data_IF_259095704097
#
_entry.id   IF_259095704097
#
_cell.length_a   1.000
_cell.length_b   1.000
_cell.length_c   1.000
_cell.angle_alpha   90.00
_cell.angle_beta   90.00
_cell.angle_gamma   90.00
#
_symmetry.space_group_name_H-M   'P 1'
#
loop_
_entity.id
_entity.type
_entity.pdbx_description
1 polymer ?
#
# COMPACT_ATOMS: atom_id res chain seq x y z
N UNK A 1 -13.68 -57.77 29.23
CA UNK A 1 -12.84 -58.37 29.45
C UNK A 1 -11.55 -57.50 29.56
N UNK A 2 -11.56 -57.18 31.06
CA UNK A 2 -10.53 -56.90 31.78
C UNK A 2 -9.09 -57.10 31.87
N UNK A 3 -7.77 -56.57 31.72
CA UNK A 3 -6.69 -56.58 32.54
C UNK A 3 -5.87 -55.11 31.98
N UNK A 4 -6.21 -54.26 33.22
CA UNK A 4 -5.20 -54.35 34.24
C UNK A 4 -3.71 -53.80 33.58
N UNK A 5 -2.97 -52.87 34.30
CA UNK A 5 -1.34 -52.08 34.00
C UNK A 5 -1.27 -53.10 35.85
N UNK A 6 0.37 -52.61 35.29
CA UNK A 6 1.40 -52.50 37.02
C UNK A 6 1.89 -51.55 36.88
N UNK A 7 2.50 -50.49 37.88
CA UNK A 7 3.41 -49.83 38.44
C UNK A 7 3.51 -50.88 39.76
N UNK A 8 4.63 -50.36 40.87
CA UNK A 8 5.57 -49.53 40.24
C UNK A 8 7.16 -50.29 40.87
N UNK A 9 7.87 -49.36 40.95
CA UNK A 9 9.37 -49.39 42.29
C UNK A 9 9.71 -48.21 42.51
N UNK A 10 9.84 -48.61 43.69
CA UNK A 10 10.35 -47.58 44.94
C UNK A 10 11.71 -47.02 45.29
N UNK A 11 12.05 -46.18 45.01
CA UNK A 11 13.49 -45.59 46.08
C UNK A 11 14.90 -45.85 46.08
N UNK A 12 15.14 -43.96 46.16
CA UNK A 12 16.49 -43.93 47.31
C UNK A 12 16.35 -42.24 47.19
N UNK A 13 16.31 -42.13 48.46
CA UNK A 13 16.46 -40.49 48.77
C UNK A 13 17.94 -40.46 49.38
N UNK A 14 18.11 -39.20 48.50
CA UNK A 14 19.24 -38.81 49.37
C UNK A 14 19.45 -37.57 49.42
N UNK A 15 19.18 -36.53 50.71
CA UNK A 15 19.55 -35.07 51.00
C UNK A 15 20.67 -34.77 50.85
N UNK A 16 20.83 -33.15 50.35
CA UNK A 16 21.66 -32.34 50.77
C UNK A 16 21.46 -31.03 50.74
N UNK A 17 21.65 -30.26 51.88
CA UNK A 17 21.48 -29.03 51.77
C UNK A 17 21.56 -27.77 51.27
N UNK A 18 21.02 -27.02 50.62
CA UNK A 18 20.77 -25.60 50.89
C UNK A 18 22.17 -24.39 50.42
N UNK A 19 22.63 -24.18 49.54
CA UNK A 19 23.35 -22.84 49.50
C UNK A 19 22.77 -21.43 49.06
N UNK A 20 22.25 -20.50 49.31
CA UNK A 20 22.48 -19.10 48.56
C UNK A 20 21.68 -18.83 47.41
N UNK A 21 20.79 -18.07 47.00
CA UNK A 21 20.76 -16.69 47.14
C UNK A 21 21.42 -15.94 46.09
N UNK A 22 20.85 -14.86 45.53
CA UNK A 22 21.46 -13.80 44.66
C UNK A 22 21.64 -13.71 43.50
N UNK A 23 20.82 -14.18 42.33
CA UNK A 23 20.49 -13.87 41.27
C UNK A 23 18.76 -13.29 40.62
N UNK A 24 18.54 -12.47 40.09
CA UNK A 24 18.59 -11.65 39.34
C UNK A 24 17.26 -10.33 39.71
N UNK A 25 17.42 -9.48 40.26
CA UNK A 25 16.58 -8.36 40.14
C UNK A 25 16.91 -7.28 39.14
N UNK A 26 17.68 -7.77 38.11
CA UNK A 26 18.22 -6.57 37.13
C UNK A 26 16.83 -6.58 35.63
N UNK A 27 16.37 -7.86 35.82
CA UNK A 27 15.62 -7.65 34.41
C UNK A 27 14.27 -6.92 34.33
N UNK A 28 13.53 -6.69 36.04
CA UNK A 28 12.56 -5.56 35.74
C UNK A 28 12.78 -3.82 35.68
N UNK A 29 13.96 -3.48 35.35
CA UNK A 29 14.56 -2.15 35.93
C UNK A 29 14.45 -1.95 34.93
N UNK A 30 15.02 -3.07 33.54
CA UNK A 30 15.58 -2.24 32.46
C UNK A 30 14.58 -2.56 31.34
N UNK A 31 13.20 -3.22 31.68
CA UNK A 31 11.98 -2.69 30.70
C UNK A 31 11.58 -2.13 31.06
N UNK A 32 11.34 -1.30 32.30
CA UNK A 32 10.18 0.16 32.70
C UNK A 32 11.17 1.22 32.34
N UNK A 33 12.68 1.23 32.10
CA UNK A 33 13.71 1.83 31.24
C UNK A 33 13.12 2.39 30.04
N UNK A 34 13.00 0.82 29.28
CA UNK A 34 12.61 0.91 27.86
C UNK A 34 11.51 1.39 27.20
N UNK A 35 10.74 1.07 28.28
CA UNK A 35 8.95 1.44 28.15
C UNK A 35 8.98 2.98 28.42
N UNK A 36 9.77 3.45 29.22
CA UNK A 36 9.61 5.15 29.84
C UNK A 36 10.66 5.94 28.44
N UNK A 37 11.48 5.32 27.91
CA UNK A 37 12.42 5.55 26.70
C UNK A 37 11.06 5.74 25.43
N UNK A 38 10.21 4.63 25.43
CA UNK A 38 9.63 4.80 24.39
C UNK A 38 8.43 5.54 24.22
N UNK A 39 8.06 5.73 25.68
CA UNK A 39 6.89 6.62 25.77
C UNK A 39 7.21 8.37 25.64
N UNK A 40 8.71 8.68 25.76
CA UNK A 40 9.45 9.82 26.12
C UNK A 40 9.79 10.07 24.34
N UNK A 41 9.77 9.28 23.55
CA UNK A 41 10.00 9.70 21.81
C UNK A 41 8.80 9.83 21.34
N UNK A 42 7.30 9.62 21.84
CA UNK A 42 6.25 9.67 21.75
C UNK A 42 5.52 11.25 21.43
N UNK A 43 5.98 11.64 22.53
CA UNK A 43 5.19 12.98 23.52
C UNK A 43 6.26 14.60 23.22
N UNK A 44 6.73 14.54 21.95
CA UNK A 44 7.11 16.36 21.86
C UNK A 44 7.63 16.86 20.28
N UNK A 45 6.59 16.46 19.55
CA UNK A 45 6.45 16.86 18.14
C UNK A 45 5.18 17.68 18.08
N UNK A 46 4.87 18.54 17.81
CA UNK A 46 3.26 19.62 17.49
C UNK A 46 3.50 18.53 16.45
N UNK A 47 2.50 17.17 16.05
CA UNK A 47 1.99 17.26 14.96
C UNK A 47 0.67 18.44 14.84
N UNK A 48 1.48 19.61 14.62
CA UNK A 48 0.45 20.87 13.03
C UNK A 48 0.44 19.83 12.25
N UNK A 49 -0.56 19.04 12.35
CA UNK A 49 -1.38 18.71 11.06
C UNK A 49 -1.68 19.98 10.18
N UNK A 50 -0.91 20.05 9.38
CA UNK A 50 -0.58 21.51 8.88
C UNK A 50 -2.16 21.27 7.75
N UNK A 51 -3.06 22.12 7.79
CA UNK A 51 -4.32 21.49 6.67
C UNK A 51 -3.45 21.38 6.04
N UNK A 52 -3.76 19.98 5.26
CA UNK A 52 -3.85 19.28 3.97
C UNK A 52 -3.64 20.86 2.85
N UNK A 53 -2.80 21.25 2.41
CA UNK A 53 -2.65 22.49 1.78
C UNK A 53 -3.72 22.43 0.55
N UNK A 54 -4.74 23.34 0.60
CA UNK A 54 -5.93 23.40 0.14
C UNK A 54 -6.06 23.30 -1.97
N UNK A 55 -5.87 22.03 -2.35
CA UNK A 55 -6.25 22.35 -3.57
C UNK A 55 -6.78 23.19 -4.63
N UNK A 56 -8.12 23.53 -4.06
CA UNK A 56 -8.43 24.45 -4.62
C UNK A 56 -7.80 25.56 -4.78
N UNK A 57 -6.70 26.31 -3.73
CA UNK A 57 -6.30 27.67 -3.65
C UNK A 57 -4.89 27.36 -3.96
N UNK A 58 -4.13 26.30 -3.75
CA UNK A 58 -3.21 25.67 -4.76
C UNK A 58 -2.88 26.07 -6.23
N UNK A 59 -1.64 27.15 -6.32
CA UNK A 59 -1.58 26.83 -7.86
C UNK A 59 -1.07 25.81 -8.48
N UNK A 60 -1.77 25.07 -9.03
CA UNK A 60 -1.50 23.62 -9.28
C UNK A 60 -0.03 23.62 -10.73
N UNK A 61 0.87 23.21 -10.67
CA UNK A 61 1.95 23.66 -11.98
C UNK A 61 0.89 23.28 -12.86
N UNK A 62 1.52 24.29 -14.14
CA UNK A 62 1.29 24.16 -15.30
C UNK A 62 1.66 23.60 -16.09
N UNK A 63 0.93 22.20 -16.00
CA UNK A 63 1.32 20.87 -16.82
C UNK A 63 -0.02 20.72 -17.59
N UNK A 64 0.68 20.87 -19.32
CA UNK A 64 -1.01 19.83 -20.18
C UNK A 64 -0.60 18.23 -19.69
N UNK A 65 -1.98 18.48 -19.19
CA UNK A 65 -2.20 16.19 -18.74
C UNK A 65 -3.17 16.43 -20.26
N UNK A 66 -2.47 15.17 -21.06
CA UNK A 66 -3.52 14.32 -21.94
C UNK A 66 -3.35 13.42 -22.06
N UNK A 67 -3.45 12.79 -21.06
CA UNK A 67 -4.01 11.26 -20.86
C UNK A 67 -5.76 10.78 -21.26
N UNK A 68 -6.02 9.99 -22.23
CA UNK A 68 -7.11 9.53 -21.89
C UNK A 68 -7.72 8.49 -21.82
N UNK A 69 -9.09 8.74 -21.34
CA UNK A 69 -9.83 7.90 -20.46
C UNK A 69 -9.42 6.30 -20.45
N UNK A 70 -9.87 5.45 -19.18
CA UNK A 70 -9.10 3.99 -19.70
C UNK A 70 -10.15 3.29 -20.76
N UNK A 71 -9.37 2.94 -21.76
CA UNK A 71 -10.69 1.69 -22.53
C UNK A 71 -11.49 0.53 -21.25
N UNK A 72 -12.84 0.21 -21.66
CA UNK A 72 -13.76 -0.69 -20.91
C UNK A 72 -12.96 -1.90 -20.26
N UNK A 73 -11.94 -2.25 -21.40
CA UNK A 73 -11.39 -3.63 -20.27
C UNK A 73 -9.84 -3.16 -20.15
N UNK A 74 -9.48 -1.60 -19.64
CA UNK A 74 -8.11 -1.37 -19.12
C UNK A 74 -7.98 -1.03 -18.21
N UNK A 75 -6.48 -1.61 -17.84
CA UNK A 75 -6.21 -1.31 -16.10
C UNK A 75 -5.22 0.15 -16.29
N UNK A 76 -5.17 0.75 -15.53
CA UNK A 76 -4.77 2.01 -15.63
C UNK A 76 -3.91 1.54 -14.05
N UNK A 77 -3.09 1.85 -13.70
CA UNK A 77 -2.16 2.21 -12.28
C UNK A 77 -1.47 3.88 -12.58
N UNK A 78 -1.67 4.61 -11.16
CA UNK A 78 -1.35 5.90 -11.75
C UNK A 78 -0.37 5.77 -10.11
N UNK A 79 0.89 6.42 -10.47
CA UNK A 79 2.16 6.21 -9.27
C UNK A 79 2.35 7.73 -9.45
N UNK A 80 2.34 8.17 -8.15
CA UNK A 80 2.68 9.21 -7.66
C UNK A 80 4.70 9.09 -6.98
N UNK A 81 5.47 9.62 -7.57
CA UNK A 81 6.48 9.56 -6.86
C UNK A 81 7.68 10.78 -6.50
N UNK A 82 6.61 11.25 -5.73
CA UNK A 82 7.40 12.69 -5.54
C UNK A 82 8.17 12.35 -3.90
N UNK A 83 8.30 11.73 -3.74
CA UNK A 83 8.64 12.02 -1.50
C UNK A 83 9.90 10.76 -2.04
N UNK A 84 10.71 10.05 -0.95
CA UNK A 84 11.41 9.31 -0.78
C UNK A 84 10.28 8.05 -0.86
N UNK A 85 10.19 7.16 -1.17
CA UNK A 85 9.25 5.72 -1.51
C UNK A 85 8.13 5.93 -2.27
N UNK A 86 8.06 7.29 -2.52
CA UNK A 86 6.55 7.60 -3.69
C UNK A 86 5.50 8.01 -2.37
N UNK A 87 4.67 8.73 -2.97
CA UNK A 87 3.74 9.52 -1.69
C UNK A 87 2.05 8.32 -2.09
N UNK A 88 1.84 8.21 -3.58
CA UNK A 88 0.70 7.19 -3.70
C UNK A 88 0.50 5.89 -5.24
N UNK A 89 -0.54 5.66 -4.96
CA UNK A 89 -0.74 4.77 -5.97
C UNK A 89 -2.13 4.28 -5.92
N UNK A 90 -2.73 4.96 -6.93
CA UNK A 90 -4.67 4.41 -7.16
C UNK A 90 -4.64 3.62 -8.70
N UNK A 91 -5.41 3.24 -8.76
CA UNK A 91 -5.86 1.84 -9.74
C UNK A 91 -7.17 2.00 -10.52
N UNK A 92 -7.08 2.22 -11.59
CA UNK A 92 -8.77 2.39 -12.87
C UNK A 92 -8.85 0.79 -13.19
N UNK A 93 -9.98 0.42 -13.01
CA UNK A 93 -10.71 -0.39 -14.32
C UNK A 93 -11.32 -0.10 -14.81
N UNK A 94 -11.17 0.56 -15.95
CA UNK A 94 -11.73 1.06 -17.17
C UNK A 94 -12.57 2.25 -16.19
N UNK A 95 -13.67 2.48 -15.73
CA UNK A 95 -14.24 4.16 -15.34
C UNK A 95 -13.90 3.66 -14.30
N UNK A 96 -13.60 2.93 -13.56
CA UNK A 96 -14.08 2.42 -12.20
C UNK A 96 -12.41 3.15 -11.16
N UNK A 97 -12.15 3.96 -10.29
CA UNK A 97 -11.31 4.40 -9.28
C UNK A 97 -11.53 3.27 -8.42
N UNK A 98 -10.39 3.02 -7.84
CA UNK A 98 -10.05 2.88 -6.45
C UNK A 98 -8.86 3.78 -6.20
N UNK A 99 -8.92 4.75 -4.83
CA UNK A 99 -8.09 5.46 -4.21
C UNK A 99 -7.78 5.11 -2.99
N UNK A 100 -7.08 4.16 -2.87
CA UNK A 100 -7.30 3.34 -1.06
C UNK A 100 -6.91 4.03 -0.25
N UNK A 101 -5.96 5.20 0.06
CA UNK A 101 -5.47 5.62 1.04
C UNK A 101 -6.76 7.04 0.82
N UNK A 102 -7.45 7.39 -0.05
CA UNK A 102 -9.11 8.14 0.04
C UNK A 102 -8.76 9.66 0.04
N UNK A 103 -7.33 10.06 -0.40
CA UNK A 103 -7.00 11.07 -0.26
C UNK A 103 -7.56 12.09 -1.46
N UNK A 104 -7.85 11.68 -2.67
CA UNK A 104 -8.51 12.21 -3.54
C UNK A 104 -10.14 12.08 -3.38
N UNK A 105 -10.87 10.85 -3.04
CA UNK A 105 -12.27 10.79 -2.93
C UNK A 105 -12.42 11.88 -1.63
N UNK A 106 -12.16 11.77 -0.64
CA UNK A 106 -11.87 12.74 0.56
C UNK A 106 -12.08 14.46 0.03
N UNK A 107 -10.94 14.65 -0.82
CA UNK A 107 -11.18 16.26 -1.14
C UNK A 107 -12.16 16.46 -2.17
N UNK A 108 -11.66 15.61 -3.05
CA UNK A 108 -13.07 16.09 -4.33
C UNK A 108 -14.12 16.04 -4.18
N UNK A 109 -14.47 14.85 -3.33
CA UNK A 109 -16.13 14.57 -2.63
C UNK A 109 -16.47 15.76 -2.01
N UNK A 110 -16.24 16.66 -1.98
CA UNK A 110 -16.83 17.83 -1.01
C UNK A 110 -16.96 18.97 -2.11
N UNK A 111 -17.03 18.70 -3.11
CA UNK A 111 -17.28 19.81 -4.41
C UNK A 111 -18.79 18.46 -5.33
N UNK A 112 -19.55 19.57 -4.71
CA UNK A 112 -20.81 19.15 -5.03
C UNK A 112 -21.10 19.34 -6.62
N UNK A 113 -20.33 20.04 -7.12
CA UNK A 113 -20.42 20.07 -8.65
C UNK A 113 -19.38 18.80 -9.25
N UNK A 114 -18.73 18.16 -8.49
CA UNK A 114 -18.03 16.93 -9.54
C UNK A 114 -18.67 16.03 -10.41
N UNK A 115 -18.51 15.77 -11.36
CA UNK A 115 -19.10 14.79 -12.14
C UNK A 115 -18.33 13.45 -11.85
N UNK A 116 -17.65 13.53 -10.73
CA UNK A 116 -16.78 12.08 -10.65
C UNK A 116 -15.14 11.58 -11.39
N UNK A 117 -15.08 10.86 -11.08
CA UNK A 117 -13.70 10.61 -11.10
C UNK A 117 -12.94 10.30 -12.44
N UNK A 118 -12.40 10.97 -13.60
CA UNK A 118 -11.68 10.88 -14.57
C UNK A 118 -10.16 10.84 -14.26
N UNK A 119 -9.39 9.91 -15.24
CA UNK A 119 -8.35 10.24 -15.11
C UNK A 119 -7.70 11.02 -15.07
N UNK A 120 -8.12 12.27 -15.78
CA UNK A 120 -7.54 13.02 -16.68
C UNK A 120 -7.41 14.13 -14.88
N UNK A 121 -8.36 14.43 -14.11
CA UNK A 121 -8.70 15.08 -13.38
C UNK A 121 -7.80 14.50 -11.64
N UNK A 122 -8.20 13.16 -11.68
CA UNK A 122 -7.19 11.89 -11.19
C UNK A 122 -5.77 12.58 -11.05
N UNK A 123 -4.78 12.12 -12.03
CA UNK A 123 -3.77 12.42 -12.54
C UNK A 123 -3.13 13.78 -12.06
N UNK A 124 -4.35 15.17 -12.46
CA UNK A 124 -4.36 16.42 -12.42
C UNK A 124 -3.94 16.53 -10.30
N UNK A 125 -4.80 15.99 -9.70
CA UNK A 125 -5.02 15.66 -8.12
C UNK A 125 -3.62 15.50 -7.83
N UNK A 126 -2.65 14.13 -8.30
CA UNK A 126 -1.41 13.71 -8.22
C UNK A 126 -0.33 15.11 -8.16
N UNK A 127 -0.50 15.58 -9.13
CA UNK A 127 0.63 16.65 -9.38
C UNK A 127 0.50 17.96 -8.15
N UNK A 128 -0.12 17.75 -7.10
CA UNK A 128 -0.20 18.46 -5.65
C UNK A 128 1.58 18.22 -5.47
N UNK A 129 1.32 17.01 -5.45
CA UNK A 129 3.20 17.05 -4.44
C UNK A 129 4.49 17.35 -5.81
N UNK A 130 3.91 17.31 -6.97
CA UNK A 130 5.28 17.28 -8.17
C UNK A 130 4.68 16.59 -9.18
N UNK A 131 5.79 16.87 -10.36
CA UNK A 131 5.44 16.36 -11.77
C UNK A 131 5.90 14.88 -12.03
N UNK A 132 6.69 14.39 -10.58
CA UNK A 132 6.89 12.39 -11.21
C UNK A 132 5.71 11.51 -10.96
N UNK A 133 4.62 11.81 -11.92
CA UNK A 133 3.59 10.61 -12.14
C UNK A 133 3.64 10.14 -13.49
N UNK A 134 3.45 8.52 -12.95
CA UNK A 134 3.17 7.62 -14.05
C UNK A 134 2.03 7.47 -14.10
N UNK A 135 1.60 6.95 -15.80
CA UNK A 135 0.55 5.72 -15.97
C UNK A 135 0.85 4.42 -16.24
N UNK A 136 0.56 3.63 -15.86
CA UNK A 136 1.17 2.00 -16.56
C UNK A 136 -0.30 1.89 -16.97
N UNK A 137 -0.59 1.13 -18.35
CA UNK A 137 -1.50 1.07 -18.83
C UNK A 137 -1.36 -0.48 -19.69
N UNK A 138 -2.33 -1.23 -18.67
CA UNK A 138 -2.73 -2.96 -19.80
C UNK A 138 -3.90 -2.80 -19.80
N UNK A 139 -4.40 -3.44 -21.49
CA UNK A 139 -5.11 -3.71 -22.06
C UNK A 139 -5.62 -5.30 -21.99
N UNK A 140 -6.44 -5.55 -21.35
CA UNK A 140 -6.71 -7.02 -20.81
C UNK A 140 -7.99 -7.59 -21.37
N UNK A 141 -7.82 -8.82 -21.59
CA UNK A 141 -8.88 -9.74 -21.84
C UNK A 141 -9.78 -9.72 -21.34
N UNK A 142 -11.31 -9.78 -21.86
CA UNK A 142 -12.30 -9.97 -20.43
C UNK A 142 -12.56 -10.25 -19.57
N UNK A 143 -12.40 -11.72 -19.85
CA UNK A 143 -12.37 -12.72 -18.39
C UNK A 143 -11.17 -12.06 -17.57
N UNK A 144 -9.73 -12.16 -17.69
CA UNK A 144 -8.89 -11.05 -16.46
C UNK A 144 -9.19 -9.78 -16.06
N UNK A 145 -10.10 -9.15 -16.80
CA UNK A 145 -10.32 -7.86 -16.34
C UNK A 145 -11.41 -8.12 -15.67
N UNK A 146 -12.47 -8.69 -15.81
CA UNK A 146 -13.36 -8.80 -14.64
C UNK A 146 -13.25 -9.35 -13.27
N UNK A 147 -11.65 -9.96 -13.71
CA UNK A 147 -11.42 -10.58 -12.12
C UNK A 147 -10.65 -9.58 -11.22
N UNK A 148 -9.94 -8.19 -12.08
CA UNK A 148 -9.22 -7.27 -11.41
C UNK A 148 -10.57 -6.23 -10.83
N UNK A 149 -11.66 -5.99 -12.03
CA UNK A 149 -12.92 -5.12 -11.79
C UNK A 149 -13.28 -5.76 -10.32
N UNK A 150 -14.00 -6.86 -10.30
CA UNK A 150 -14.68 -7.23 -9.46
C UNK A 150 -13.43 -7.24 -8.28
N UNK A 151 -12.63 -7.64 -7.98
CA UNK A 151 -11.30 -7.50 -6.72
C UNK A 151 -11.02 -5.54 -6.78
N UNK A 152 -11.17 -4.70 -7.54
CA UNK A 152 -11.34 -3.00 -7.02
C UNK A 152 -12.85 -3.24 -6.34
N UNK A 153 -14.37 -3.37 -6.90
CA UNK A 153 -15.03 -3.35 -6.29
C UNK A 153 -15.24 -3.65 -5.01
N UNK A 154 -14.60 -4.65 -4.92
CA UNK A 154 -14.55 -5.60 -3.51
C UNK A 154 -13.66 -4.92 -2.57
N UNK A 155 -12.67 -4.17 -2.94
CA UNK A 155 -11.54 -3.61 -2.07
C UNK A 155 -12.22 -1.99 -1.37
N UNK A 156 -12.25 -2.35 -0.10
CA UNK A 156 -12.31 -0.70 0.43
C UNK A 156 -11.13 -0.27 0.34
N UNK A 157 -11.20 0.86 1.36
CA UNK A 157 -10.16 1.80 2.03
C UNK A 157 -9.10 0.98 2.50
N UNK A 158 -8.02 1.98 2.78
CA UNK A 158 -6.94 1.31 3.71
C UNK A 158 -6.15 2.83 4.39
N UNK A 159 -5.88 2.44 5.67
CA UNK A 159 -5.15 3.47 6.07
C UNK A 159 -3.85 4.28 5.34
N UNK A 160 -3.55 5.38 5.58
CA UNK A 160 -2.13 5.94 4.75
C UNK A 160 -0.75 5.08 4.66
N UNK A 161 -0.31 5.46 3.88
CA UNK A 161 1.00 4.13 3.41
C UNK A 161 0.89 2.99 2.96
N UNK A 162 -0.57 2.90 3.14
CA UNK A 162 -0.87 1.38 2.54
C UNK A 162 -1.58 1.15 1.30
N UNK A 163 -1.98 2.50 0.34
CA UNK A 163 -2.21 2.46 -0.88
C UNK A 163 -1.61 1.90 -1.83
N UNK A 164 -0.33 1.59 -2.19
CA UNK A 164 0.50 0.69 -3.30
C UNK A 164 0.11 -0.45 -2.39
N UNK A 165 0.40 -1.33 -1.43
CA UNK A 165 -0.11 -2.98 -1.06
C UNK A 165 -1.15 -3.20 -1.24
N UNK A 166 -2.24 -1.82 -1.26
CA UNK A 166 -3.71 -2.33 -2.27
C UNK A 166 -3.59 -2.86 -3.72
N UNK A 167 -3.21 -1.39 -4.20
CA UNK A 167 -3.28 -1.82 -5.66
C UNK A 167 -1.99 -2.85 -6.02
N UNK A 168 -1.08 -3.26 -5.75
CA UNK A 168 -0.28 -4.52 -5.57
C UNK A 168 -1.18 -5.51 -5.30
N UNK A 169 -1.54 -5.93 -4.77
CA UNK A 169 -2.58 -7.28 -4.43
C UNK A 169 -3.78 -7.46 -5.24
N UNK A 170 -4.20 -6.04 -5.42
CA UNK A 170 -5.22 -5.87 -6.98
C UNK A 170 -4.74 -6.91 -8.08
N UNK A 171 -3.36 -6.33 -8.37
CA UNK A 171 -2.98 -7.24 -9.87
C UNK A 171 -2.52 -8.43 -9.39
N UNK A 172 -1.96 -8.76 -7.82
CA UNK A 172 -1.23 -9.73 -8.00
C UNK A 172 -2.17 -11.44 -8.48
N UNK A 173 -0.92 -12.18 -9.13
CA UNK A 173 -1.99 -13.37 -9.34
C UNK A 173 -2.94 -13.15 -10.79
N UNK A 174 -3.21 -12.51 -10.94
CA UNK A 174 -3.96 -12.17 -11.94
C UNK A 174 -3.52 -12.10 -13.15
N UNK A 175 -4.06 -12.74 -14.61
CA UNK A 175 -3.18 -12.54 -15.81
C UNK A 175 -3.43 -11.12 -16.27
N UNK A 176 -2.73 -10.56 -17.16
CA UNK A 176 -1.10 -10.94 -17.02
C UNK A 176 -0.26 -10.89 -15.67
N UNK A 177 -0.70 -10.65 -14.80
CA UNK A 177 0.36 -10.00 -13.40
C UNK A 177 0.04 -11.63 -12.64
N UNK A 178 0.40 -12.79 -13.51
CA UNK A 178 0.46 -13.87 -13.18
C UNK A 178 2.09 -14.29 -12.18
N UNK A 179 2.63 -13.86 -12.72
CA UNK A 179 4.02 -13.47 -12.08
C UNK A 179 4.36 -12.93 -10.62
N UNK A 180 3.03 -11.58 -10.62
CA UNK A 180 3.10 -10.73 -9.42
C UNK A 180 2.55 -11.40 -8.13
N UNK A 181 3.59 -11.69 -7.13
CA UNK A 181 3.34 -12.42 -5.78
C UNK A 181 2.57 -10.98 -5.45
N UNK A 182 1.50 -12.11 -3.99
CA UNK A 182 1.05 -11.19 -2.55
C UNK A 182 2.07 -10.57 -1.89
N UNK A 183 1.78 -9.55 -1.50
CA UNK A 183 3.04 -8.73 -0.57
C UNK A 183 2.12 -8.15 0.50
N UNK A 184 2.80 -8.32 1.86
CA UNK A 184 2.32 -7.59 2.81
C UNK A 184 3.24 -6.19 2.92
N UNK A 185 3.93 -5.71 2.10
CA UNK A 185 4.58 -4.31 2.09
C UNK A 185 5.37 -3.96 0.78
N UNK A 186 5.10 -2.94 0.19
CA UNK A 186 5.76 -1.96 -0.90
C UNK A 186 5.38 -0.38 -0.25
N UNK A 187 5.93 0.16 -1.40
CA UNK A 187 6.17 1.62 -1.86
C UNK A 187 5.47 2.06 -2.98
N UNK A 188 4.87 3.19 -3.36
CA UNK A 188 4.74 3.61 -4.43
C UNK A 188 5.80 3.51 -5.83
N UNK A 189 6.75 3.47 -5.11
CA UNK A 189 7.74 3.89 -5.66
C UNK A 189 8.34 2.31 -6.45
N UNK A 190 8.41 1.56 -5.49
CA UNK A 190 8.55 0.20 -5.82
C UNK A 190 7.96 -0.73 -6.62
N UNK A 191 6.31 -0.19 -6.07
CA UNK A 191 4.97 -0.82 -7.22
C UNK A 191 5.89 -0.27 -8.80
N UNK A 192 6.12 0.93 -8.48
CA UNK A 192 6.07 1.66 -10.02
C UNK A 192 7.50 0.72 -10.92
N UNK A 193 8.41 0.58 -10.01
CA UNK A 193 9.45 -0.39 -10.74
C UNK A 193 8.95 -1.80 -11.09
N UNK A 194 8.49 -2.37 -10.16
CA UNK A 194 7.66 -3.64 -11.01
C UNK A 194 6.88 -3.54 -12.01
N UNK A 195 6.28 -2.68 -12.24
CA UNK A 195 5.46 -2.26 -13.22
C UNK A 195 6.32 -1.78 -14.60
N UNK A 196 7.26 -1.50 -14.43
CA UNK A 196 8.58 -0.65 -15.40
C UNK A 196 8.78 -2.01 -15.73
N UNK A 197 8.99 -3.24 -15.13
CA UNK A 197 9.06 -4.32 -15.82
C UNK A 197 8.30 -5.31 -16.90
N UNK A 198 7.42 -4.94 -16.19
CA UNK A 198 5.96 -5.19 -17.60
C UNK A 198 5.46 -4.50 -18.09
N UNK A 199 5.98 -2.77 -18.50
CA UNK A 199 5.74 -1.81 -19.65
C UNK A 199 7.23 -1.91 -20.51
N UNK A 200 8.09 -2.43 -19.75
CA UNK A 200 9.35 -2.24 -20.51
C UNK A 200 9.59 -3.51 -21.25
N UNK A 201 10.82 -3.66 -22.62
CA UNK A 201 11.46 -4.70 -23.67
C UNK A 201 10.18 -5.10 -24.82
N UNK A 202 11.08 -6.27 -25.06
CA UNK A 202 10.14 -6.91 -26.72
C UNK A 202 8.78 -7.46 -25.68
N UNK A 203 8.70 -8.06 -24.40
CA UNK A 203 8.09 -8.94 -24.11
C UNK A 203 7.34 -8.07 -23.29
N UNK A 204 6.85 -7.15 -23.10
CA UNK A 204 6.19 -5.75 -22.80
C UNK A 204 4.35 -6.09 -23.03
N UNK A 205 3.43 -6.08 -21.53
CA UNK A 205 2.11 -6.58 -21.73
C UNK A 205 1.48 -5.39 -21.67
N UNK A 206 2.00 -4.15 -21.26
CA UNK A 206 1.29 -2.82 -21.02
C UNK A 206 2.09 -1.50 -21.78
N UNK A 207 2.32 -0.29 -21.60
CA UNK A 207 2.62 0.55 -21.27
C UNK A 207 2.94 1.69 -20.50
N UNK A 208 3.76 2.66 -20.00
CA UNK A 208 4.13 3.88 -19.38
C UNK A 208 4.17 4.78 -20.13
N UNK A 209 3.32 6.06 -19.59
CA UNK A 209 2.64 6.89 -19.94
C UNK A 209 3.43 8.33 -18.82
N UNK A 210 3.58 9.46 -19.27
CA UNK A 210 3.62 10.67 -18.65
C UNK A 210 2.22 11.34 -18.51
N UNK A 211 1.86 12.47 -17.74
CA UNK A 211 0.96 12.98 -17.56
C UNK A 211 0.75 14.20 -19.39
N UNK A 212 1.41 14.04 -20.30
CA UNK A 212 1.35 14.48 -21.66
C UNK A 212 0.94 13.45 -22.54
N UNK A 213 0.98 12.04 -22.32
CA UNK A 213 0.90 10.78 -23.01
C UNK A 213 2.07 10.54 -23.71
N UNK A 214 3.09 11.04 -23.47
CA UNK A 214 4.58 10.20 -24.12
C UNK A 214 4.99 9.59 -23.13
N UNK A 215 5.55 8.15 -23.85
CA UNK A 215 5.89 7.41 -23.36
C UNK A 215 6.94 7.23 -21.92
N UNK A 216 6.71 6.99 -21.15
CA UNK A 216 8.22 6.76 -20.20
C UNK A 216 9.70 5.54 -20.64
#
# INVERSE_FOLDING_TARGET
MTVVRPEPVKGLCLDRHNTNELADKSGWINNLKLFCLLAATLGALPLHAEEAPNWHDDVLPDVQIKVVEPARNEVVVVINDNALGGNHAGLFAGKQLIDPAGSYFGRRGMDKAWPGPTLADYARFQTVDGLKIRLYRFLLKPGAFAEIERRVREAGSTPPLFCAVTVHNLLAGAMPFDGVERTGWTTPAALGRLLDGLTQGEAAIGECQNLDATPC
#
